data_IF_578404095105
#
_entry.id   IF_578404095105
#
_cell.length_a   1.000
_cell.length_b   1.000
_cell.length_c   1.000
_cell.angle_alpha   90.00
_cell.angle_beta   90.00
_cell.angle_gamma   90.00
#
_symmetry.space_group_name_H-M   'P 1'
#
loop_
_entity.id
_entity.type
_entity.pdbx_description
1 polymer ?
#
# COMPACT_ATOMS: atom_id res chain seq x y z
N UNK A 1 -3.48 -20.35 0.63
CA UNK A 1 -5.43 -20.07 0.74
C UNK A 1 -5.93 -19.82 1.81
N UNK A 2 -5.76 -20.46 3.07
CA UNK A 2 -6.68 -20.65 4.06
C UNK A 2 -6.21 -19.59 5.03
N UNK A 3 -4.70 -18.95 5.06
CA UNK A 3 -3.77 -18.40 5.95
C UNK A 3 -4.11 -16.48 4.89
N UNK A 4 -4.12 -16.72 3.96
CA UNK A 4 -4.46 -15.61 3.09
C UNK A 4 -6.22 -14.92 3.27
N UNK A 5 -6.67 -15.97 2.89
CA UNK A 5 -8.49 -15.59 3.41
C UNK A 5 -8.29 -15.18 4.63
N UNK A 6 -7.85 -15.39 5.78
CA UNK A 6 -8.52 -15.66 6.96
C UNK A 6 -7.69 -13.99 7.94
N UNK A 7 -6.15 -13.89 7.03
CA UNK A 7 -5.77 -12.78 6.89
C UNK A 7 -6.84 -11.46 6.55
N UNK A 8 -7.10 -12.02 5.03
CA UNK A 8 -7.61 -10.51 4.47
C UNK A 8 -9.17 -10.39 5.09
N UNK A 9 -9.91 -11.55 5.83
CA UNK A 9 -11.08 -11.08 6.38
C UNK A 9 -10.43 -10.10 7.93
N UNK A 10 -9.48 -10.41 8.47
CA UNK A 10 -9.02 -9.67 9.66
C UNK A 10 -8.34 -8.17 9.27
N UNK A 11 -7.91 -8.31 8.14
CA UNK A 11 -6.98 -6.93 7.50
C UNK A 11 -8.52 -6.18 7.03
N UNK A 12 -9.63 -6.70 6.31
CA UNK A 12 -11.29 -5.80 6.37
C UNK A 12 -11.48 -5.42 7.83
N UNK A 13 -11.82 -6.10 8.79
CA UNK A 13 -11.62 -5.46 9.83
C UNK A 13 -11.28 -4.53 10.55
N UNK A 14 -9.90 -4.48 10.15
CA UNK A 14 -9.17 -3.33 10.86
C UNK A 14 -9.26 -1.99 9.74
N UNK A 15 -9.09 -2.22 8.71
CA UNK A 15 -9.65 -1.14 7.65
C UNK A 15 -11.04 -0.52 7.73
N UNK A 16 -11.69 -1.38 8.81
CA UNK A 16 -13.03 -0.70 8.56
C UNK A 16 -13.10 0.12 10.12
N UNK A 17 -12.10 -0.56 11.16
CA UNK A 17 -12.32 0.17 12.26
C UNK A 17 -11.17 1.34 12.41
N UNK A 18 -9.82 1.40 11.13
CA UNK A 18 -9.41 2.23 11.06
C UNK A 18 -10.04 3.59 10.26
N UNK A 19 -10.40 3.32 9.33
CA UNK A 19 -11.45 4.07 8.40
C UNK A 19 -12.10 5.08 9.22
N UNK A 20 -13.16 4.28 10.36
CA UNK A 20 -14.38 4.79 11.07
C UNK A 20 -14.28 5.65 12.14
N UNK A 21 -12.57 5.49 12.19
CA UNK A 21 -12.19 6.79 13.63
C UNK A 21 -12.10 8.33 12.69
N UNK A 22 -11.77 8.13 11.33
CA UNK A 22 -11.76 9.36 10.46
C UNK A 22 -12.66 9.67 9.57
N UNK A 23 -13.62 8.69 9.50
CA UNK A 23 -14.79 8.71 8.43
C UNK A 23 -16.02 8.08 8.56
N UNK A 24 -17.17 8.80 8.01
CA UNK A 24 -18.38 7.92 8.22
C UNK A 24 -18.55 6.43 8.12
N UNK A 25 -19.66 5.79 8.90
CA UNK A 25 -19.60 4.71 8.78
C UNK A 25 -19.88 3.89 7.56
N UNK A 26 -20.78 4.84 6.48
CA UNK A 26 -20.70 4.37 5.13
C UNK A 26 -19.23 4.22 4.38
N UNK A 27 -19.03 5.18 4.73
CA UNK A 27 -17.49 5.88 3.71
C UNK A 27 -16.38 4.96 4.27
N UNK A 28 -16.27 4.10 5.64
CA UNK A 28 -16.03 3.17 6.21
C UNK A 28 -16.14 1.71 5.38
N UNK A 29 -17.26 1.58 5.56
CA UNK A 29 -17.95 0.14 4.71
C UNK A 29 -17.25 0.35 3.18
N UNK A 30 -17.26 1.91 2.28
CA UNK A 30 -17.10 1.75 0.51
C UNK A 30 -15.24 1.46 1.12
N UNK A 31 -14.65 1.49 1.73
CA UNK A 31 -13.28 1.41 2.41
C UNK A 31 -13.50 0.11 2.17
N UNK A 32 -13.62 -0.65 2.54
CA UNK A 32 -13.46 -1.86 2.81
C UNK A 32 -14.00 -2.74 1.64
N UNK A 33 -14.69 -2.19 1.03
CA UNK A 33 -15.43 -2.51 -0.83
C UNK A 33 -14.50 -2.21 -1.15
N UNK A 34 -13.62 -0.82 -1.72
CA UNK A 34 -12.52 -1.03 -2.53
C UNK A 34 -11.34 -1.76 -2.21
N UNK A 35 -11.36 -2.62 -1.02
CA UNK A 35 -10.30 -3.25 -0.62
C UNK A 35 -10.28 -4.57 -1.59
N UNK A 36 -11.60 -4.72 -1.51
CA UNK A 36 -12.37 -5.98 -2.10
C UNK A 36 -12.74 -6.07 -3.70
N UNK A 37 -12.69 -5.11 -4.51
CA UNK A 37 -13.17 -4.90 -5.85
C UNK A 37 -12.20 -4.26 -6.35
N UNK A 38 -10.88 -3.45 -5.89
CA UNK A 38 -9.85 -3.04 -6.87
C UNK A 38 -9.38 -4.36 -8.15
N UNK A 39 -8.67 -4.10 -9.15
CA UNK A 39 -8.72 -4.56 -9.99
C UNK A 39 -7.49 -6.02 -9.54
N UNK A 40 -6.81 -5.77 -8.72
CA UNK A 40 -5.83 -6.96 -8.24
C UNK A 40 -5.84 -7.70 -6.98
N UNK A 41 -7.19 -7.33 -6.49
CA UNK A 41 -7.93 -7.84 -5.51
C UNK A 41 -8.09 -9.29 -5.06
N UNK A 42 -7.98 -10.44 -6.30
CA UNK A 42 -8.06 -11.36 -6.06
C UNK A 42 -6.54 -12.06 -5.35
N UNK A 43 -5.96 -10.92 -5.96
CA UNK A 43 -4.84 -11.53 -4.86
C UNK A 43 -4.28 -11.55 -3.48
N UNK A 44 -5.85 -11.05 -2.88
CA UNK A 44 -5.66 -11.05 -1.53
C UNK A 44 -6.84 -12.48 -1.24
N UNK A 45 -6.39 -13.55 -1.84
CA UNK A 45 -6.83 -14.79 -1.53
C UNK A 45 -5.09 -15.88 -2.12
N UNK A 46 -5.45 -15.17 -2.77
CA UNK A 46 -4.01 -15.93 -3.03
C UNK A 46 -3.05 -16.43 -2.05
N UNK A 47 -2.48 -17.48 -2.64
CA UNK A 47 -1.04 -17.67 -1.68
C UNK A 47 0.23 -16.96 -1.63
N UNK A 48 -0.49 -15.43 -1.56
CA UNK A 48 0.55 -14.33 -1.40
C UNK A 48 0.53 -13.44 -0.25
N UNK A 49 1.38 -12.65 0.17
CA UNK A 49 1.55 -11.35 0.92
C UNK A 49 0.58 -10.65 1.41
N UNK A 50 -0.07 -10.05 0.10
CA UNK A 50 -0.65 -8.77 0.30
C UNK A 50 -1.63 -8.83 0.99
N UNK A 51 -2.24 -10.17 1.40
CA UNK A 51 -3.60 -10.06 2.18
C UNK A 51 -3.10 -9.91 3.99
N UNK A 52 -1.91 -10.60 4.55
CA UNK A 52 -1.13 -10.19 5.45
C UNK A 52 -0.35 -8.70 5.67
N UNK A 53 0.35 -8.41 4.69
CA UNK A 53 0.49 -7.37 4.82
C UNK A 53 -0.79 -5.91 5.22
N UNK A 54 -1.84 -5.79 4.00
CA UNK A 54 -3.24 -5.42 4.29
C UNK A 54 -3.48 -5.55 5.77
N UNK A 55 -3.36 -6.70 6.51
CA UNK A 55 -3.91 -6.53 8.00
C UNK A 55 -2.92 -5.79 9.34
N UNK A 56 -1.58 -6.38 8.79
CA UNK A 56 -0.90 -5.17 9.63
C UNK A 56 -0.56 -4.17 9.27
N UNK A 57 -0.58 -3.50 8.17
CA UNK A 57 -0.92 -1.92 7.95
C UNK A 57 -1.52 -1.30 8.87
N UNK A 58 -3.25 -2.14 8.07
CA UNK A 58 -4.51 -1.59 9.03
C UNK A 58 -4.12 -1.77 10.64
N UNK A 59 -3.54 -2.16 11.17
CA UNK A 59 -3.72 -2.82 12.24
C UNK A 59 -2.68 -1.54 13.23
N UNK A 60 -1.64 -1.76 12.12
CA UNK A 60 -0.38 -0.08 12.64
C UNK A 60 -1.41 1.28 12.49
N UNK A 61 -2.25 1.41 11.09
CA UNK A 61 -2.92 2.58 11.14
C UNK A 61 -3.79 2.61 12.22
N UNK A 62 -4.56 1.65 12.71
CA UNK A 62 -5.91 1.72 13.46
C UNK A 62 -4.82 1.84 14.77
N UNK A 63 -3.70 1.22 15.42
CA UNK A 63 -3.63 1.41 16.78
C UNK A 63 -2.88 3.31 16.80
N UNK A 64 -2.52 2.95 15.77
CA UNK A 64 -1.89 4.97 15.70
C UNK A 64 -2.73 6.04 16.38
N UNK A 65 -3.90 5.11 15.02
CA UNK A 65 -5.10 6.55 15.47
C UNK A 65 -6.01 6.49 16.81
N UNK A 66 -5.44 5.30 17.90
CA UNK A 66 -5.74 5.06 19.07
C UNK A 66 -5.04 5.48 20.13
N UNK A 67 -3.84 5.97 19.62
CA UNK A 67 -2.59 6.75 19.92
C UNK A 67 -1.84 5.99 21.12
N UNK A 68 -2.14 4.39 20.56
CA UNK A 68 -1.30 3.05 21.09
C UNK A 68 0.16 2.97 20.11
N UNK A 69 0.55 3.60 20.29
CA UNK A 69 2.21 4.00 19.30
C UNK A 69 3.23 2.56 19.48
N UNK A 70 2.90 2.14 20.58
CA UNK A 70 3.88 0.70 20.92
C UNK A 70 3.21 -0.01 19.91
N UNK A 71 2.28 -0.72 20.06
CA UNK A 71 1.33 -1.50 18.90
C UNK A 71 1.51 -1.63 18.14
N UNK A 72 1.11 -0.11 17.04
CA UNK A 72 1.37 0.17 16.21
C UNK A 72 2.77 0.52 15.24
N UNK A 73 3.70 0.17 16.17
CA UNK A 73 5.08 0.02 15.83
C UNK A 73 5.32 -1.11 15.77
N UNK A 74 5.04 -2.17 16.57
CA UNK A 74 5.05 -3.82 16.54
C UNK A 74 4.16 -4.02 15.21
N UNK A 75 2.83 -3.64 14.39
CA UNK A 75 2.23 -3.90 13.73
C UNK A 75 3.10 -3.50 12.59
N UNK A 76 3.76 -2.02 12.68
CA UNK A 76 4.67 -1.72 11.45
C UNK A 76 6.00 -2.64 11.33
N UNK A 77 6.38 -2.67 12.39
CA UNK A 77 7.58 -3.93 12.16
C UNK A 77 7.30 -5.45 11.33
N UNK A 78 6.21 -6.00 11.75
CA UNK A 78 5.75 -7.32 11.05
C UNK A 78 5.12 -7.06 9.52
N UNK A 79 4.89 -5.47 9.29
CA UNK A 79 4.49 -5.42 7.98
C UNK A 79 5.66 -5.39 7.13
N UNK A 80 6.94 -4.09 7.65
CA UNK A 80 8.07 -4.73 7.40
C UNK A 80 8.90 -5.62 7.04
N UNK A 81 8.29 -6.78 7.92
CA UNK A 81 9.06 -8.42 7.61
C UNK A 81 8.39 -8.80 6.65
N UNK A 82 6.74 -8.20 6.19
CA UNK A 82 5.95 -9.28 5.66
C UNK A 82 6.49 -8.66 3.96
N UNK A 83 6.90 -7.52 3.86
CA UNK A 83 7.21 -6.62 2.29
C UNK A 83 7.88 -5.57 2.85
N UNK A 84 9.23 -5.60 2.56
CA UNK A 84 10.32 -4.37 2.46
C UNK A 84 9.02 -2.95 2.39
N UNK A 85 8.21 -2.84 1.52
CA UNK A 85 7.51 -1.47 1.55
C UNK A 85 6.57 -1.47 2.86
N UNK A 86 6.44 -2.29 3.71
CA UNK A 86 5.57 -2.02 4.61
C UNK A 86 6.37 -1.33 5.82
N UNK A 87 7.63 -1.11 5.61
CA UNK A 87 8.24 -0.32 6.41
C UNK A 87 8.17 0.98 6.56
N UNK A 88 7.12 1.54 5.27
CA UNK A 88 7.07 2.78 4.97
C UNK A 88 5.93 3.23 6.00
N UNK A 89 5.33 2.33 6.62
CA UNK A 89 4.06 2.57 7.78
C UNK A 89 4.94 3.65 8.64
N UNK A 90 6.32 3.91 8.82
CA UNK A 90 6.63 4.57 9.89
C UNK A 90 6.31 6.12 9.48
N UNK A 91 6.05 6.59 7.92
CA UNK A 91 5.73 7.69 7.81
C UNK A 91 4.65 8.06 8.40
N UNK A 92 3.84 7.11 8.28
CA UNK A 92 2.05 7.46 8.77
C UNK A 92 2.09 7.66 10.53
N UNK A 93 2.92 6.49 11.17
CA UNK A 93 2.73 6.65 12.70
C UNK A 93 4.08 8.03 13.33
N UNK A 94 5.00 8.28 12.64
CA UNK A 94 5.41 9.63 12.68
C UNK A 94 5.22 10.84 12.61
N UNK A 95 4.48 10.87 11.57
CA UNK A 95 3.34 12.06 11.02
C UNK A 95 2.39 12.16 12.83
N UNK A 96 1.85 11.53 12.89
CA UNK A 96 0.69 11.63 13.93
C UNK A 96 1.70 11.95 15.15
N UNK A 97 2.56 11.97 15.42
CA UNK A 97 3.34 11.46 16.68
C UNK A 97 3.85 13.04 16.54
N UNK A 98 4.18 13.59 15.57
CA UNK A 98 4.41 14.80 15.10
C UNK A 98 3.78 15.56 15.68
N UNK A 99 2.38 15.87 15.05
CA UNK A 99 1.28 16.19 15.36
C UNK A 99 0.39 16.27 17.22
N UNK A 100 0.99 15.35 17.51
CA UNK A 100 0.69 15.55 19.12
C UNK A 100 1.82 15.88 19.60
N UNK A 101 2.82 15.98 19.04
CA UNK A 101 4.17 16.98 19.46
C UNK A 101 3.38 18.45 19.63
N UNK A 102 3.14 18.74 17.98
CA UNK A 102 2.80 20.14 17.63
C UNK A 102 1.41 20.68 18.96
N UNK A 103 0.54 19.57 19.00
CA UNK A 103 -0.77 19.78 19.62
C UNK A 103 -0.14 20.30 21.60
N UNK A 104 0.37 19.39 21.86
CA UNK A 104 1.31 19.81 23.09
C UNK A 104 1.96 20.65 23.53
N UNK A 105 2.82 21.00 22.27
CA UNK A 105 3.04 21.94 22.19
C UNK A 105 2.73 23.85 22.38
N UNK A 106 1.40 23.43 21.39
CA UNK A 106 0.64 24.59 21.32
C UNK A 106 -0.48 25.28 22.77
N UNK A 107 -0.49 23.73 23.34
CA UNK A 107 -1.68 24.18 24.46
C UNK A 107 -0.44 24.12 25.54
N UNK A 108 1.11 24.31 25.79
CA UNK A 108 1.53 24.73 26.66
C UNK A 108 2.06 23.65 27.62
N UNK A 109 1.38 22.03 27.55
CA UNK A 109 1.45 21.26 28.64
C UNK A 109 2.53 20.20 28.41
N UNK A 110 3.87 20.77 27.05
CA UNK A 110 5.17 20.00 27.74
C UNK A 110 5.83 19.07 28.42
N UNK A 111 5.72 19.80 29.89
CA UNK A 111 6.50 19.39 31.00
C UNK A 111 5.55 18.18 31.23
N UNK A 112 4.58 18.63 31.02
CA UNK A 112 3.50 17.04 32.15
C UNK A 112 3.81 16.19 31.15
N UNK A 113 3.83 15.91 29.88
CA UNK A 113 3.58 15.24 28.40
C UNK A 113 5.17 14.88 28.15
N UNK A 114 6.07 15.40 28.91
CA UNK A 114 7.54 14.89 28.41
C UNK A 114 8.09 13.42 27.99
N UNK A 115 7.47 13.05 28.91
CA UNK A 115 7.99 11.13 29.26
C UNK A 115 6.64 10.55 27.85
N UNK A 116 5.89 10.89 28.03
CA UNK A 116 4.62 10.15 27.05
C UNK A 116 5.16 10.62 25.52
N UNK A 117 5.64 11.45 25.61
CA UNK A 117 6.37 12.15 23.66
C UNK A 117 7.78 11.85 23.82
N UNK A 118 8.35 11.72 24.28
CA UNK A 118 10.16 10.38 24.06
C UNK A 118 9.49 9.03 24.48
N UNK A 119 8.61 8.52 24.98
CA UNK A 119 8.36 7.10 24.73
C UNK A 119 8.06 6.60 23.41
N UNK A 120 6.84 7.49 22.84
CA UNK A 120 6.36 7.61 21.27
C UNK A 120 7.29 7.87 20.30
N UNK A 121 7.79 9.01 20.46
CA UNK A 121 8.93 8.75 19.34
C UNK A 121 10.20 7.65 19.64
N UNK A 122 10.32 7.32 20.49
CA UNK A 122 11.26 6.12 21.03
C UNK A 122 10.59 4.72 20.60
N UNK A 123 9.24 4.83 20.44
CA UNK A 123 8.67 3.33 19.71
C UNK A 123 8.96 3.46 17.75
N UNK A 124 9.11 4.39 17.73
CA UNK A 124 9.52 4.23 15.83
C UNK A 124 10.60 3.20 15.60
N UNK A 125 11.89 3.39 16.60
CA UNK A 125 12.56 2.48 16.38
C UNK A 125 12.30 1.11 16.29
N UNK A 126 11.20 0.48 17.00
CA UNK A 126 10.93 -0.68 16.64
C UNK A 126 10.22 -1.06 14.86
N UNK A 127 9.92 0.20 14.45
CA UNK A 127 9.46 -0.28 12.99
C UNK A 127 10.67 -0.81 12.13
N UNK A 128 11.62 -0.18 11.92
CA UNK A 128 13.06 -0.75 11.17
C UNK A 128 13.86 -2.06 11.56
N UNK A 129 12.87 -2.81 13.06
CA UNK A 129 13.31 -4.32 13.10
C UNK A 129 12.74 -5.37 12.52
N UNK A 130 11.56 -4.71 11.61
CA UNK A 130 11.18 -5.98 10.54
C UNK A 130 11.95 -6.24 9.14
N UNK A 131 12.47 -4.78 8.92
CA UNK A 131 13.44 -5.25 7.57
C UNK A 131 14.63 -5.43 8.21
N UNK A 132 14.87 -4.73 9.33
CA UNK A 132 16.21 -5.85 9.81
C UNK A 132 16.28 -7.29 10.04
N UNK A 133 15.09 -8.27 10.39
CA UNK A 133 14.89 -9.56 10.69
C UNK A 133 14.51 -10.03 9.14
N UNK A 134 14.28 -9.40 8.44
CA UNK A 134 13.97 -9.63 7.01
C UNK A 134 15.73 -9.96 6.06
N UNK A 135 16.69 -8.51 6.35
CA UNK A 135 17.60 -8.80 6.28
C UNK A 135 18.99 -9.42 6.76
N UNK A 136 18.38 -10.22 8.02
CA UNK A 136 19.24 -11.19 8.89
C UNK A 136 19.03 -12.18 8.17
N UNK A 137 17.51 -12.79 8.01
CA UNK A 137 17.40 -13.96 7.31
C UNK A 137 17.86 -14.72 6.10
N UNK A 138 17.62 -13.06 5.09
CA UNK A 138 18.47 -13.11 3.62
C UNK A 138 20.13 -13.43 4.18
N UNK A 139 20.85 -12.57 5.34
CA UNK A 139 22.15 -13.30 5.03
C UNK A 139 22.17 -14.17 5.81
N UNK A 140 21.62 -15.02 6.49
CA UNK A 140 21.82 -16.74 7.03
C UNK A 140 21.32 -17.44 6.63
N UNK A 141 20.72 -17.31 5.02
CA UNK A 141 20.44 -18.75 4.29
C UNK A 141 21.85 -18.19 3.29
N UNK A 142 21.88 -17.06 3.05
CA UNK A 142 22.62 -16.60 1.55
C UNK A 142 23.84 -15.62 1.80
N UNK A 143 24.49 -15.74 3.05
CA UNK A 143 25.58 -15.23 3.28
C UNK A 143 25.61 -13.64 2.66
N UNK A 144 24.86 -12.86 2.85
CA UNK A 144 24.74 -11.80 2.40
C UNK A 144 23.03 -11.09 2.13
N UNK A 145 22.83 -10.00 3.04
CA UNK A 145 21.52 -9.31 4.00
C UNK A 145 20.87 -8.79 2.57
N UNK A 146 21.38 -7.99 1.51
CA UNK A 146 21.03 -7.75 -0.13
C UNK A 146 20.91 -8.56 -1.07
N UNK A 147 20.67 -9.79 -0.88
CA UNK A 147 21.08 -10.89 -1.89
C UNK A 147 19.57 -10.70 -2.66
N UNK A 148 18.84 -10.47 -2.36
CA UNK A 148 17.08 -9.98 -2.57
C UNK A 148 17.63 -9.05 -3.92
N UNK A 149 18.32 -7.93 -3.83
CA UNK A 149 18.45 -6.83 -4.52
C UNK A 149 19.12 -7.54 -5.67
N UNK A 150 20.47 -8.02 -5.34
CA UNK A 150 20.57 -8.64 -6.74
C UNK A 150 20.20 -9.87 -7.39
N UNK A 151 19.04 -10.30 -7.12
CA UNK A 151 18.03 -11.33 -7.76
C UNK A 151 17.32 -10.21 -8.49
N UNK A 152 16.47 -9.20 -7.51
CA UNK A 152 15.66 -8.41 -8.52
C UNK A 152 16.38 -7.91 -10.00
N UNK A 153 17.74 -6.95 -9.43
CA UNK A 153 18.30 -6.81 -10.88
C UNK A 153 18.75 -7.73 -12.01
N UNK A 154 18.55 -8.77 -11.61
CA UNK A 154 19.33 -10.03 -11.80
C UNK A 154 18.15 -10.54 -13.25
N UNK A 155 16.86 -10.89 -12.20
CA UNK A 155 15.84 -11.56 -12.72
C UNK A 155 14.84 -10.57 -13.35
N UNK A 156 14.85 -9.66 -12.56
CA UNK A 156 13.91 -8.21 -12.88
C UNK A 156 13.72 -7.42 -13.51
N UNK A 157 15.56 -6.66 -13.52
CA UNK A 157 16.13 -5.54 -14.03
C UNK A 157 15.39 -4.71 -13.41
N UNK A 158 15.19 -4.88 -12.26
CA UNK A 158 14.72 -4.00 -11.25
C UNK A 158 15.75 -3.19 -10.71
N UNK A 159 15.54 -1.96 -10.51
CA UNK A 159 16.45 -0.86 -9.69
C UNK A 159 15.58 0.08 -9.03
N UNK A 160 15.75 1.97 -8.29
CA UNK A 160 15.12 2.40 -7.87
C UNK A 160 15.42 3.29 -9.08
N UNK A 161 14.22 4.00 -9.06
CA UNK A 161 14.16 5.22 -10.70
C UNK A 161 12.98 6.20 -9.86
N UNK A 162 13.23 7.39 -10.55
CA UNK A 162 11.95 7.83 -10.52
C UNK A 162 11.15 7.70 -11.17
N UNK A 163 9.36 7.97 -10.60
CA UNK A 163 8.58 7.42 -11.07
C UNK A 163 8.06 8.44 -12.91
N UNK A 164 8.54 9.15 -13.25
CA UNK A 164 8.42 9.61 -14.56
C UNK A 164 9.06 9.03 -15.42
N UNK A 165 10.28 8.51 -15.13
CA UNK A 165 11.07 7.80 -16.19
C UNK A 165 11.11 6.23 -15.94
N UNK A 166 10.06 5.63 -14.75
CA UNK A 166 9.54 4.51 -15.23
C UNK A 166 8.51 4.52 -15.90
N UNK A 167 7.26 5.69 -16.00
CA UNK A 167 5.97 6.16 -16.77
C UNK A 167 6.61 6.24 -18.24
N UNK A 168 7.67 6.93 -18.41
CA UNK A 168 8.15 6.84 -19.77
C UNK A 168 8.47 5.44 -20.69
N UNK A 169 9.61 4.84 -19.41
CA UNK A 169 9.83 3.51 -19.91
C UNK A 169 8.68 2.59 -20.15
N UNK A 170 7.12 2.51 -19.48
CA UNK A 170 6.38 1.36 -19.77
C UNK A 170 5.78 2.07 -20.55
N UNK A 171 5.32 3.31 -21.19
CA UNK A 171 4.89 3.96 -22.54
C UNK A 171 5.22 3.00 -23.88
N UNK A 172 6.76 3.50 -23.62
CA UNK A 172 7.91 2.64 -24.36
C UNK A 172 7.69 1.31 -24.78
N UNK A 173 7.34 0.77 -24.09
CA UNK A 173 7.44 -0.70 -23.78
C UNK A 173 6.28 -1.26 -24.16
N UNK A 174 5.20 -0.46 -23.86
CA UNK A 174 3.67 -0.60 -24.33
C UNK A 174 3.75 -0.42 -26.15
N UNK A 175 4.30 0.79 -26.29
CA UNK A 175 4.09 0.97 -27.72
C UNK A 175 4.98 -0.61 -28.81
N UNK A 176 6.50 -0.78 -28.22
CA UNK A 176 6.79 -1.87 -28.53
C UNK A 176 5.85 -3.48 -28.35
N UNK A 177 5.36 -3.75 -28.01
CA UNK A 177 4.74 -4.76 -27.58
C UNK A 177 3.16 -4.34 -28.45
N UNK A 178 2.39 -3.13 -28.92
CA UNK A 178 1.35 -2.96 -29.20
C UNK A 178 2.07 -3.54 -31.06
N UNK A 179 3.34 -2.84 -31.48
CA UNK A 179 4.21 -3.04 -32.59
C UNK A 179 4.42 -4.28 -32.89
N UNK A 180 4.64 -4.95 -32.02
CA UNK A 180 5.23 -6.54 -32.73
C UNK A 180 3.95 -7.25 -32.22
N UNK A 181 2.31 -7.17 -32.36
CA UNK A 181 1.22 -7.86 -32.32
C UNK A 181 1.21 -8.50 -30.70
N UNK A 182 2.24 -8.68 -29.53
CA UNK A 182 2.27 -8.90 -28.41
C UNK A 182 1.16 -8.65 -27.62
N UNK A 183 -0.35 -8.51 -28.03
CA UNK A 183 -1.55 -8.41 -26.93
C UNK A 183 -1.51 -8.81 -25.54
N UNK A 184 -0.99 -9.98 -25.19
CA UNK A 184 -1.16 -10.69 -23.56
C UNK A 184 0.10 -9.29 -23.16
N UNK A 185 1.23 -9.59 -23.57
CA UNK A 185 2.09 -8.32 -23.70
C UNK A 185 1.55 -6.91 -22.80
N UNK A 186 1.06 -6.27 -23.77
CA UNK A 186 0.50 -4.90 -23.77
C UNK A 186 -0.81 -4.98 -22.89
N UNK A 187 -1.83 -5.66 -22.55
CA UNK A 187 -3.02 -5.67 -21.44
C UNK A 187 -2.84 -6.13 -20.96
N UNK A 188 -2.15 -7.44 -20.57
CA UNK A 188 -1.56 -7.99 -19.17
C UNK A 188 -1.16 -6.82 -18.19
N UNK A 189 0.17 -6.43 -19.17
CA UNK A 189 1.13 -5.95 -18.22
C UNK A 189 1.34 -4.44 -18.67
N UNK A 190 0.95 -4.14 -19.21
CA UNK A 190 1.74 -3.02 -19.52
C UNK A 190 0.72 -1.60 -19.43
N UNK A 191 -0.17 -1.88 -20.13
CA UNK A 191 -1.61 -1.16 -19.90
C UNK A 191 -1.85 -1.26 -18.58
N UNK A 192 -2.16 -2.14 -17.62
CA UNK A 192 -2.49 -2.06 -16.37
C UNK A 192 -1.73 -1.39 -14.94
N UNK A 193 -0.57 -1.46 -15.83
CA UNK A 193 0.77 -0.83 -14.91
C UNK A 193 0.68 0.52 -15.05
N UNK A 194 0.45 0.99 -15.93
CA UNK A 194 0.52 2.65 -16.40
C UNK A 194 -0.52 3.08 -16.02
N UNK A 195 -1.76 2.19 -16.55
CA UNK A 195 -3.20 3.59 -15.84
C UNK A 195 -3.33 3.15 -14.32
N UNK A 196 -3.46 2.14 -13.75
CA UNK A 196 -3.24 2.11 -12.27
C UNK A 196 -2.50 2.79 -11.47
N UNK A 197 -0.95 2.99 -12.05
CA UNK A 197 -0.72 4.76 -11.28
C UNK A 197 -0.33 5.77 -11.27
N UNK A 198 -1.33 6.08 -12.71
CA UNK A 198 -1.90 7.39 -12.98
C UNK A 198 -2.90 7.31 -12.79
N UNK A 199 -4.08 6.54 -12.62
CA UNK A 199 -5.51 6.37 -11.58
C UNK A 199 -4.93 6.70 -9.88
N UNK A 200 -4.26 5.91 -9.32
CA UNK A 200 -3.86 6.38 -8.04
C UNK A 200 -3.40 7.59 -7.62
N UNK A 201 -2.82 8.38 -8.28
CA UNK A 201 -1.99 9.28 -8.38
C UNK A 201 -3.54 10.47 -8.38
N UNK A 202 -4.41 10.43 -9.10
CA UNK A 202 -5.51 10.98 -9.64
C UNK A 202 -6.36 11.12 -8.51
N UNK A 203 -6.70 9.67 -8.05
CA UNK A 203 -7.82 9.18 -7.39
C UNK A 203 -7.10 9.95 -5.47
N UNK A 204 -5.48 9.82 -5.48
CA UNK A 204 -5.20 10.83 -4.30
C UNK A 204 -5.39 12.46 -4.29
N UNK A 205 -4.86 12.94 -5.34
CA UNK A 205 -5.41 14.08 -5.69
C UNK A 205 -6.90 14.74 -5.27
N UNK A 206 -7.72 14.14 -5.55
CA UNK A 206 -9.03 14.00 -5.89
C UNK A 206 -9.29 14.08 -4.11
N UNK A 207 -9.11 12.94 -3.65
CA UNK A 207 -9.15 12.27 -2.00
C UNK A 207 -9.03 13.04 -1.22
N UNK A 208 -7.58 13.01 -1.00
CA UNK A 208 -6.41 13.78 -0.04
C UNK A 208 -7.34 14.84 0.86
N UNK A 209 -7.90 15.48 -0.25
CA UNK A 209 -8.57 17.38 0.32
C UNK A 209 -9.41 16.23 1.59
N UNK A 210 -9.79 14.75 1.83
CA UNK A 210 -10.76 14.71 2.49
C UNK A 210 -10.14 13.78 3.60
N UNK A 211 -9.01 13.24 3.50
CA UNK A 211 -8.30 12.74 4.55
C UNK A 211 -6.84 13.26 5.33
N UNK A 212 -6.70 12.85 6.20
CA UNK A 212 -5.68 13.13 7.39
C UNK A 212 -4.44 13.43 6.64
N UNK A 213 -3.76 14.73 6.63
CA UNK A 213 -2.23 14.53 6.44
C UNK A 213 -1.43 13.39 6.60
N UNK A 214 -1.36 12.45 7.20
CA UNK A 214 -0.56 11.76 7.51
C UNK A 214 -1.02 10.39 6.39
N UNK A 215 -2.25 10.27 6.07
CA UNK A 215 -2.63 9.45 4.84
C UNK A 215 -1.88 9.37 3.68
N UNK A 216 -1.93 11.30 3.19
CA UNK A 216 -0.95 11.48 2.05
C UNK A 216 0.23 11.32 2.31
N UNK A 217 0.85 11.78 3.26
CA UNK A 217 2.56 11.80 3.24
C UNK A 217 2.77 9.94 3.44
N UNK A 218 1.85 9.25 3.63
CA UNK A 218 2.29 7.60 3.81
C UNK A 218 2.10 7.26 2.13
N UNK A 219 0.97 7.56 1.66
CA UNK A 219 0.64 7.25 0.32
C UNK A 219 1.99 7.78 -0.89
N UNK A 220 2.32 8.86 -0.78
CA UNK A 220 3.50 9.24 -1.52
C UNK A 220 4.99 8.68 -1.09
N UNK A 221 5.03 8.14 0.20
CA UNK A 221 6.26 7.43 0.65
C UNK A 221 5.93 6.17 0.04
N UNK A 222 4.85 5.39 0.31
CA UNK A 222 4.66 3.95 -0.71
C UNK A 222 4.55 4.04 -1.81
N UNK A 223 3.86 5.46 -2.61
CA UNK A 223 4.34 5.25 -4.03
C UNK A 223 5.66 5.18 -4.75
N UNK A 224 6.33 6.51 -4.36
CA UNK A 224 7.75 6.66 -4.40
C UNK A 224 8.42 4.99 -4.69
N UNK A 225 7.78 4.30 -3.59
CA UNK A 225 9.06 3.09 -3.52
C UNK A 225 8.26 2.14 -4.47
N UNK A 226 7.06 1.61 -4.65
CA UNK A 226 6.19 1.08 -4.82
C UNK A 226 6.27 0.95 -6.73
N UNK A 227 5.96 2.22 -7.11
CA UNK A 227 6.00 2.66 -8.64
C UNK A 227 7.12 3.07 -9.13
N UNK A 228 8.35 3.21 -8.01
CA UNK A 228 9.05 4.10 -8.80
C UNK A 228 10.63 3.07 -9.06
N UNK A 229 9.94 1.59 -9.02
CA UNK A 229 11.24 0.91 -9.74
C UNK A 229 11.11 1.19 -11.29
N UNK A 230 12.64 0.91 -11.60
CA UNK A 230 12.64 1.17 -12.96
C UNK A 230 11.69 0.22 -14.11
N UNK A 231 11.83 -1.03 -13.57
CA UNK A 231 11.50 -1.89 -14.55
C UNK A 231 10.10 -2.73 -13.63
N UNK A 232 8.83 -1.95 -13.43
CA UNK A 232 7.47 -1.95 -12.72
C UNK A 232 6.51 -2.67 -13.59
N UNK A 233 6.67 -4.22 -13.15
CA UNK A 233 5.92 -5.34 -13.52
C UNK A 233 4.43 -5.25 -12.49
N UNK A 234 4.12 -5.35 -11.59
CA UNK A 234 3.15 -5.72 -10.49
C UNK A 234 2.44 -4.04 -10.09
N UNK A 235 2.27 -2.80 -10.49
CA UNK A 235 1.67 -1.87 -10.24
C UNK A 235 0.27 -1.96 -9.22
N UNK A 236 -0.82 -2.46 -10.29
CA UNK A 236 -1.91 -3.03 -10.02
C UNK A 236 -2.04 -3.09 -8.19
N UNK A 237 -0.91 -4.95 -8.59
CA UNK A 237 -1.01 -5.20 -7.18
C UNK A 237 -0.67 -4.63 -5.87
N UNK A 238 0.63 -3.61 -6.34
CA UNK A 238 0.87 -2.90 -5.00
C UNK A 238 -0.18 -1.81 -4.49
N UNK A 239 -0.42 -1.13 -5.34
CA UNK A 239 -1.34 -0.53 -5.27
C UNK A 239 -3.25 -0.65 -4.42
N UNK A 240 -3.36 -2.17 -5.34
CA UNK A 240 -4.28 -2.51 -4.12
C UNK A 240 -3.95 -2.89 -2.78
N UNK A 241 -2.97 -2.68 -2.33
CA UNK A 241 -2.58 -3.53 -0.98
C UNK A 241 -2.07 -1.74 -0.54
N UNK A 242 -2.39 -0.74 -1.01
CA UNK A 242 -2.17 0.75 -0.41
C UNK A 242 -3.33 1.13 -0.17
N UNK A 243 -3.58 1.26 1.74
CA UNK A 243 -4.77 1.42 2.16
C UNK A 243 -5.38 3.06 2.27
N UNK A 244 -4.60 3.55 2.07
CA UNK A 244 -4.85 5.63 1.71
C UNK A 244 -5.50 5.31 0.63
N UNK A 245 -5.31 4.85 -0.54
CA UNK A 245 -5.57 4.66 -1.77
C UNK A 245 -7.50 4.04 -1.69
N UNK A 246 -7.54 2.84 -0.74
CA UNK A 246 -8.94 2.55 -0.09
C UNK A 246 -9.84 3.72 0.35
N UNK A 247 -9.09 4.19 1.48
CA UNK A 247 -9.84 5.35 1.90
C UNK A 247 -10.07 6.75 0.63
N UNK A 248 -9.25 7.08 -0.15
CA UNK A 248 -9.61 7.79 -1.44
C UNK A 248 -10.60 7.42 -1.87
N UNK A 249 -10.70 6.40 -2.45
CA UNK A 249 -11.56 6.09 -3.31
C UNK A 249 -12.89 6.20 -2.69
N UNK A 250 -13.13 5.45 -1.07
CA UNK A 250 -14.58 5.70 -0.29
C UNK A 250 -14.94 7.06 -0.23
N UNK A 251 -13.93 8.11 -0.37
CA UNK A 251 -14.40 9.25 -0.44
C UNK A 251 -14.82 10.01 -1.62
N UNK A 252 -14.04 9.90 -2.61
CA UNK A 252 -14.35 9.84 -4.26
C UNK A 252 -15.73 9.48 -4.97
N UNK A 253 -15.87 8.06 -4.34
CA UNK A 253 -17.75 7.64 -4.25
C UNK A 253 -18.49 8.11 -3.31
N UNK A 254 -18.48 9.22 -2.79
CA UNK A 254 -19.83 9.67 -1.76
C UNK A 254 -20.74 9.37 -2.78
N UNK A 255 -20.70 9.86 -3.75
CA UNK A 255 -22.64 9.82 -4.61
C UNK A 255 -22.43 8.46 -4.58
N UNK A 256 -24.21 7.94 -4.52
CA UNK A 256 -24.76 7.02 -5.26
C UNK A 256 -24.05 6.46 -6.52
N UNK A 257 -24.55 6.96 -7.59
CA UNK A 257 -23.73 7.07 -9.10
C UNK A 257 -22.79 6.64 -9.20
N UNK A 258 -21.62 7.55 -8.34
CA UNK A 258 -20.19 7.69 -8.82
C UNK A 258 -20.03 6.11 -8.22
N UNK A 259 -20.12 6.38 -7.03
CA UNK A 259 -19.91 4.49 -5.77
C UNK A 259 -20.22 3.57 -6.87
N UNK A 260 -21.60 3.25 -7.81
CA UNK A 260 -21.44 2.25 -8.55
C UNK A 260 -21.06 2.24 -9.87
N UNK A 261 -20.77 3.54 -10.88
CA UNK A 261 -19.76 3.47 -11.64
C UNK A 261 -18.32 2.96 -11.31
N UNK A 262 -17.74 3.50 -10.43
CA UNK A 262 -16.34 3.15 -10.12
C UNK A 262 -16.23 1.55 -9.35
N UNK A 263 -17.47 0.84 -8.75
CA UNK A 263 -17.48 -0.67 -8.05
C UNK A 263 -17.80 -1.33 -9.74
N UNK A 264 -18.48 -0.96 -10.71
CA UNK A 264 -18.84 -1.78 -11.61
C UNK A 264 -17.17 -1.88 -12.58
N UNK A 265 -16.85 -0.24 -12.56
CA UNK A 265 -15.66 -0.59 -13.31
C UNK A 265 -14.43 -1.47 -12.13
N UNK A 266 -14.40 -0.96 -11.45
CA UNK A 266 -13.22 -1.91 -11.08
C UNK A 266 -13.57 -3.25 -10.74
N UNK A 267 -14.51 -3.79 -10.65
CA UNK A 267 -15.25 -5.22 -10.55
C UNK A 267 -15.17 -5.87 -12.21
N UNK A 268 -15.44 -5.16 -12.99
CA UNK A 268 -15.13 -5.46 -14.88
C UNK A 268 -13.61 -5.79 -14.92
N UNK A 269 -12.72 -4.77 -14.43
CA UNK A 269 -11.11 -4.98 -14.82
C UNK A 269 -10.67 -5.94 -13.65
N UNK A 270 -11.10 -6.41 -12.40
CA UNK A 270 -10.99 -7.38 -11.84
C UNK A 270 -11.43 -8.55 -12.67
N UNK A 271 -12.47 -8.64 -13.00
CA UNK A 271 -12.72 -10.05 -13.96
C UNK A 271 -12.13 -10.32 -14.83
N UNK A 272 -11.68 -9.04 -15.45
CA UNK A 272 -11.03 -9.31 -16.91
C UNK A 272 -8.92 -9.53 -16.53
N UNK A 273 -8.68 -8.85 -15.45
CA UNK A 273 -7.17 -9.14 -14.76
C UNK A 273 -7.18 -10.45 -14.30
N UNK A 274 -8.41 -10.90 -13.30
CA UNK A 274 -8.41 -12.68 -13.04
C UNK A 274 -8.19 -13.40 -14.37
N UNK A 275 -9.13 -13.31 -15.29
CA UNK A 275 -9.41 -14.16 -16.26
C UNK A 275 -7.90 -14.45 -16.88
N UNK A 276 -6.78 -12.98 -16.99
CA UNK A 276 -5.93 -13.33 -17.96
C UNK A 276 -4.73 -13.69 -16.94
N UNK A 277 -4.68 -14.07 -15.61
CA UNK A 277 -4.04 -14.30 -14.49
C UNK A 277 -4.46 -15.72 -14.66
N UNK A 278 -5.56 -16.09 -14.71
CA UNK A 278 -5.84 -17.65 -14.77
C UNK A 278 -5.15 -18.59 -16.38
N UNK A 279 -5.34 -17.87 -17.17
CA UNK A 279 -5.23 -18.38 -18.79
C UNK A 279 -3.22 -18.08 -18.76
N UNK A 280 -2.43 -17.79 -17.45
CA UNK A 280 -0.79 -17.61 -18.45
C UNK A 280 -0.84 -16.26 -18.93
N UNK A 281 -1.07 -14.99 -18.80
CA UNK A 281 -0.97 -13.83 -20.09
C UNK A 281 -0.42 -13.44 -18.29
N UNK A 282 0.28 -11.88 -18.64
CA UNK A 282 1.83 -11.64 -17.98
C UNK A 282 1.03 -10.55 -17.08
N UNK A 283 0.33 -11.36 -15.91
CA UNK A 283 -0.43 -10.52 -14.85
C UNK A 283 0.61 -11.19 -13.38
N UNK A 284 1.18 -9.88 -13.25
CA UNK A 284 2.09 -10.24 -11.93
C UNK A 284 1.64 -9.14 -10.60
#
# INVERSE_FOLDING_TARGET
MVVSAAASAVGAVFVYEAAALDMERDAALRAVKYMLVFPAAFFLTAPMSEALFIMLSAAAIYFTRKKQYLWACVFGALSGFTRSVGGLIIVFIAWEIAEDFITVYRMGTIKEEKRALILNALCLMIVPLGLIGYLYINYAVTGNALTFMKYQKEHWSQGFGLFFETAATQADAAARAAQRGNMGELWGLWIPNLTASIAALIMMLTGAKKLRPAYTAYFLAYFAVACGATWLLSSPRYLTACIPLMLAAANASGERRTDIAMTAACTMMQAAYLYMYVNGYYVY
#
